data_IF_189696079081
#
_entry.id   IF_189696079081
#
_cell.length_a   1.000
_cell.length_b   1.000
_cell.length_c   1.000
_cell.angle_alpha   90.00
_cell.angle_beta   90.00
_cell.angle_gamma   90.00
#
_symmetry.space_group_name_H-M   'P 1'
#
loop_
_entity.id
_entity.type
_entity.pdbx_description
1 polymer ?
#
# COMPACT_ATOMS: atom_id res chain seq x y z
N UNK A 1 86.66 -26.69 -47.23
CA UNK A 1 87.39 -25.55 -47.27
C UNK A 1 86.55 -24.44 -46.91
N UNK A 2 87.23 -23.42 -46.55
CA UNK A 2 86.95 -22.23 -45.78
C UNK A 2 85.69 -21.78 -46.33
N UNK A 3 84.97 -21.21 -45.25
CA UNK A 3 85.56 -19.95 -44.54
C UNK A 3 85.09 -18.49 -44.03
N UNK A 4 84.30 -18.48 -42.70
CA UNK A 4 83.81 -16.92 -43.08
C UNK A 4 82.84 -16.59 -41.76
N UNK A 5 83.28 -16.42 -41.32
CA UNK A 5 82.60 -15.69 -39.99
C UNK A 5 82.55 -14.56 -40.23
N UNK A 6 81.05 -14.00 -40.42
CA UNK A 6 80.88 -12.29 -40.60
C UNK A 6 80.24 -11.73 -39.37
N UNK A 7 80.90 -11.42 -38.42
CA UNK A 7 80.41 -10.00 -37.27
C UNK A 7 79.47 -9.59 -37.43
N UNK A 8 78.54 -9.81 -37.50
CA UNK A 8 77.38 -8.83 -36.95
C UNK A 8 77.28 -7.95 -36.08
N UNK A 9 77.60 -6.16 -35.99
CA UNK A 9 77.52 -5.49 -34.83
C UNK A 9 76.71 -5.01 -35.00
N UNK A 10 75.44 -5.15 -34.22
CA UNK A 10 74.12 -4.53 -33.70
C UNK A 10 74.23 -3.55 -33.62
N UNK A 11 73.59 -2.64 -34.34
CA UNK A 11 72.79 -1.42 -34.13
C UNK A 11 72.77 -0.61 -32.98
N UNK A 12 72.93 0.64 -32.69
CA UNK A 12 72.97 0.80 -31.64
C UNK A 12 71.36 1.47 -31.42
N UNK A 13 70.72 1.69 -29.91
CA UNK A 13 69.44 2.14 -29.66
C UNK A 13 69.42 2.73 -30.09
N UNK A 14 67.55 3.17 -30.78
CA UNK A 14 67.31 4.72 -31.30
C UNK A 14 67.02 5.47 -30.02
N UNK A 15 67.26 6.32 -29.86
CA UNK A 15 66.81 7.32 -28.97
C UNK A 15 65.34 8.00 -29.13
N UNK A 16 64.48 7.84 -28.63
CA UNK A 16 63.05 7.93 -29.26
C UNK A 16 63.13 9.60 -28.44
N UNK A 17 63.31 10.51 -29.16
CA UNK A 17 62.68 11.73 -28.64
C UNK A 17 61.05 11.72 -28.05
N UNK A 18 60.98 12.22 -27.24
CA UNK A 18 59.70 12.21 -26.39
C UNK A 18 59.54 13.49 -27.39
N UNK A 19 58.56 13.58 -28.34
CA UNK A 19 57.83 14.84 -29.17
C UNK A 19 57.02 15.18 -28.30
N UNK A 20 56.92 16.37 -27.28
CA UNK A 20 55.97 16.61 -26.56
C UNK A 20 54.86 17.21 -27.28
N UNK A 21 53.99 17.24 -27.33
CA UNK A 21 52.33 17.25 -27.90
C UNK A 21 52.30 18.92 -27.97
N UNK A 22 52.19 19.43 -29.23
CA UNK A 22 51.92 20.90 -29.37
C UNK A 22 50.99 21.81 -28.68
N UNK A 23 50.27 21.16 -28.13
CA UNK A 23 49.07 21.95 -26.96
C UNK A 23 49.90 22.41 -26.15
N UNK A 24 50.61 21.98 -25.13
CA UNK A 24 51.61 22.22 -23.96
C UNK A 24 52.38 23.43 -24.59
N UNK A 25 52.19 24.33 -25.84
CA UNK A 25 53.03 25.34 -25.69
C UNK A 25 52.29 26.63 -26.44
N UNK A 26 50.96 26.91 -25.52
CA UNK A 26 50.13 27.59 -25.60
C UNK A 26 49.19 28.90 -24.46
N UNK A 27 50.56 29.66 -24.42
CA UNK A 27 50.58 30.49 -22.86
C UNK A 27 48.99 31.14 -22.48
N UNK A 28 48.21 30.94 -23.28
CA UNK A 28 46.49 31.54 -22.98
C UNK A 28 45.70 30.50 -22.27
N UNK A 29 46.23 28.95 -22.15
CA UNK A 29 45.34 27.99 -21.39
C UNK A 29 45.76 27.73 -20.24
N UNK A 30 46.86 28.53 -19.78
CA UNK A 30 47.57 28.20 -18.35
C UNK A 30 46.54 28.78 -16.83
N UNK A 31 46.01 29.95 -17.65
CA UNK A 31 45.15 30.52 -16.60
C UNK A 31 44.00 29.66 -15.95
N UNK A 32 43.77 28.85 -17.80
CA UNK A 32 42.09 28.16 -17.50
C UNK A 32 42.31 26.94 -16.76
N UNK A 33 43.71 26.54 -16.70
CA UNK A 33 44.18 25.18 -16.08
C UNK A 33 44.18 25.34 -14.31
N UNK A 34 44.74 26.60 -14.23
CA UNK A 34 44.50 26.96 -13.04
C UNK A 34 43.01 27.08 -12.14
N UNK A 35 42.04 28.00 -13.07
CA UNK A 35 40.98 28.06 -12.64
C UNK A 35 40.09 26.66 -12.26
N UNK A 36 40.04 25.83 -13.02
CA UNK A 36 39.59 24.41 -13.13
C UNK A 36 39.90 23.92 -12.07
N UNK A 37 41.30 23.40 -11.59
CA UNK A 37 42.04 22.97 -10.76
C UNK A 37 41.51 23.59 -9.46
N UNK A 38 41.13 25.06 -9.16
CA UNK A 38 40.45 25.19 -8.02
C UNK A 38 39.41 25.37 -7.55
N UNK A 39 38.62 25.19 -9.11
CA UNK A 39 37.08 24.62 -9.19
C UNK A 39 37.11 23.29 -8.73
N UNK A 40 37.67 22.45 -9.10
CA UNK A 40 37.25 21.12 -8.39
C UNK A 40 38.08 20.57 -7.11
N UNK A 41 38.79 21.64 -6.66
CA UNK A 41 39.50 22.36 -5.23
C UNK A 41 38.47 22.48 -4.16
N UNK A 42 37.72 23.47 -4.66
CA UNK A 42 36.64 23.98 -3.83
C UNK A 42 35.45 23.10 -3.94
N UNK A 43 34.87 22.53 -4.97
CA UNK A 43 33.88 21.34 -4.82
C UNK A 43 34.53 20.10 -3.67
N UNK A 44 35.60 19.90 -3.89
CA UNK A 44 35.77 18.81 -3.20
C UNK A 44 35.95 19.25 -1.59
N UNK A 45 36.54 20.08 -0.98
CA UNK A 45 36.23 20.92 -0.35
C UNK A 45 35.20 21.05 0.51
N UNK A 46 33.98 21.36 -0.28
CA UNK A 46 32.26 21.84 0.06
C UNK A 46 31.93 20.21 0.59
N UNK A 47 31.98 19.38 -0.58
CA UNK A 47 31.84 18.34 -0.32
C UNK A 47 32.38 17.68 0.85
N UNK A 48 33.50 17.61 1.07
CA UNK A 48 34.29 17.41 2.63
C UNK A 48 33.36 18.06 3.89
N UNK A 49 32.86 19.02 3.56
CA UNK A 49 32.35 19.70 4.85
C UNK A 49 30.88 19.41 4.92
N UNK A 50 29.80 18.29 3.93
CA UNK A 50 28.84 18.53 4.32
C UNK A 50 28.63 16.98 4.68
N UNK A 51 29.46 16.08 3.89
CA UNK A 51 29.76 14.48 4.38
C UNK A 51 29.32 14.37 6.37
N UNK A 52 30.13 15.15 6.60
CA UNK A 52 29.80 14.56 7.77
C UNK A 52 28.09 15.10 8.69
N UNK A 53 27.29 15.94 8.12
CA UNK A 53 26.07 16.19 8.45
C UNK A 53 24.56 14.92 8.20
N UNK A 54 25.37 14.69 7.19
CA UNK A 54 24.54 13.08 7.31
C UNK A 54 25.08 11.92 7.78
N UNK A 55 25.25 12.14 9.32
CA UNK A 55 25.75 10.82 9.98
C UNK A 55 25.52 9.93 9.77
N UNK A 56 25.35 8.53 9.58
CA UNK A 56 24.56 7.59 9.44
C UNK A 56 23.37 7.46 10.39
N UNK A 57 22.16 7.32 9.92
CA UNK A 57 21.18 7.17 11.38
C UNK A 57 21.98 6.07 12.09
N UNK A 58 22.06 6.87 13.08
CA UNK A 58 21.90 6.14 14.20
C UNK A 58 20.69 5.41 13.95
N UNK A 59 20.63 3.61 14.21
CA UNK A 59 20.17 3.11 13.73
C UNK A 59 19.57 3.19 15.74
N UNK A 60 18.93 3.95 15.37
CA UNK A 60 17.66 4.04 16.84
C UNK A 60 17.82 2.39 17.68
N UNK A 61 18.28 2.02 18.24
CA UNK A 61 18.67 0.72 19.15
C UNK A 61 16.92 0.71 19.32
N UNK A 62 15.76 0.48 18.85
CA UNK A 62 14.42 0.62 19.41
C UNK A 62 14.50 -0.34 20.72
N UNK A 63 14.83 0.13 21.72
CA UNK A 63 14.37 -0.76 22.69
C UNK A 63 12.89 -1.99 22.56
N UNK A 64 13.47 -2.97 22.44
CA UNK A 64 12.17 -3.81 22.44
C UNK A 64 11.27 -3.25 22.92
N UNK A 65 10.17 -2.60 22.23
CA UNK A 65 8.91 -2.18 23.24
C UNK A 65 8.43 -3.52 23.36
N UNK A 66 8.66 -4.47 24.75
CA UNK A 66 7.96 -5.45 24.75
C UNK A 66 6.64 -5.96 24.35
N UNK A 67 6.55 -6.09 23.10
CA UNK A 67 5.72 -6.69 22.34
C UNK A 67 4.89 -7.57 23.78
N UNK A 68 3.70 -7.00 23.82
CA UNK A 68 2.48 -7.56 24.43
C UNK A 68 2.08 -8.53 23.65
N UNK A 69 2.80 -9.74 24.26
CA UNK A 69 2.27 -11.03 23.59
C UNK A 69 1.41 -10.95 22.94
N UNK A 70 0.62 -10.66 21.49
CA UNK A 70 0.02 -11.05 21.38
C UNK A 70 -1.31 -12.03 21.61
N UNK A 71 -2.24 -12.55 22.45
CA UNK A 71 -2.48 -13.95 22.52
C UNK A 71 -2.60 -15.04 21.44
N UNK A 72 -1.74 -15.80 21.21
CA UNK A 72 -2.42 -16.68 20.14
C UNK A 72 -3.38 -17.57 19.91
N UNK A 73 -4.11 -17.28 19.02
CA UNK A 73 -5.72 -17.75 19.41
C UNK A 73 -5.29 -19.18 19.50
N UNK A 74 -6.20 -19.86 20.30
CA UNK A 74 -5.84 -21.48 20.91
C UNK A 74 -6.73 -21.79 19.44
N UNK A 75 -5.61 -23.16 19.13
CA UNK A 75 -6.08 -23.49 18.07
C UNK A 75 -7.87 -24.05 17.80
N UNK A 76 -8.56 -24.08 17.57
CA UNK A 76 -10.30 -24.42 17.68
C UNK A 76 -11.19 -23.46 18.13
N UNK A 77 -10.77 -22.35 18.66
CA UNK A 77 -11.94 -20.89 19.21
C UNK A 77 -12.37 -21.02 17.98
N UNK A 78 -13.97 -20.44 17.83
CA UNK A 78 -14.33 -19.68 17.12
C UNK A 78 -15.80 -18.82 17.28
N UNK A 79 -16.03 -18.50 16.78
CA UNK A 79 -16.70 -17.31 17.24
C UNK A 79 -17.91 -16.74 15.95
N UNK A 80 -19.07 -16.80 16.72
CA UNK A 80 -19.87 -16.54 15.82
C UNK A 80 -20.39 -15.48 15.49
N UNK A 81 -20.91 -15.26 14.15
CA UNK A 81 -21.05 -13.98 13.70
C UNK A 81 -22.58 -13.89 12.32
N UNK A 82 -23.43 -12.96 12.16
CA UNK A 82 -24.47 -13.07 11.85
C UNK A 82 -24.20 -12.30 10.23
N UNK A 83 -24.28 -12.91 9.22
CA UNK A 83 -24.08 -12.59 7.83
C UNK A 83 -25.73 -11.81 7.45
N UNK A 84 -25.42 -11.01 6.67
CA UNK A 84 -26.79 -10.23 6.22
C UNK A 84 -27.35 -10.17 4.96
N UNK A 85 -27.93 -10.93 4.01
CA UNK A 85 -27.39 -11.02 2.61
C UNK A 85 -28.84 -10.08 2.03
N UNK A 86 -28.88 -9.53 1.15
CA UNK A 86 -30.49 -9.05 0.39
C UNK A 86 -31.29 -9.67 0.25
N UNK A 87 -32.13 -10.20 -0.07
CA UNK A 87 -33.43 -10.72 -0.54
C UNK A 87 -33.48 -9.95 -2.13
N UNK A 88 -34.17 -10.99 -2.94
CA UNK A 88 -35.14 -10.71 -4.34
C UNK A 88 -35.75 -10.01 -4.13
N UNK A 89 -36.68 -10.02 -3.32
CA UNK A 89 -37.48 -8.68 -2.84
C UNK A 89 -36.84 -7.37 -2.44
N UNK A 90 -35.81 -7.05 -2.28
CA UNK A 90 -35.15 -6.08 -1.97
C UNK A 90 -35.50 -5.37 -1.03
N UNK A 91 -36.60 -6.23 0.51
CA UNK A 91 -36.55 -4.91 1.08
C UNK A 91 -37.00 -5.32 2.70
N UNK A 92 -35.57 -6.43 2.18
CA UNK A 92 -35.12 -7.01 3.53
C UNK A 92 -33.92 -7.90 3.21
N UNK A 93 -32.92 -8.58 4.41
CA UNK A 93 -32.09 -9.11 4.03
C UNK A 93 -32.19 -10.09 5.22
N UNK A 94 -31.69 -11.26 4.55
CA UNK A 94 -31.58 -12.74 4.91
C UNK A 94 -30.75 -12.92 5.96
N UNK A 95 -30.63 -13.06 7.39
CA UNK A 95 -29.72 -13.57 8.12
C UNK A 95 -29.11 -15.33 8.12
N UNK A 96 -27.82 -14.67 8.18
CA UNK A 96 -27.54 -16.48 8.07
C UNK A 96 -26.52 -16.57 9.75
N UNK A 97 -26.56 -17.65 10.64
CA UNK A 97 -25.06 -17.19 11.47
C UNK A 97 -24.38 -18.26 10.88
N UNK A 98 -23.24 -17.61 11.32
CA UNK A 98 -22.23 -18.78 10.67
C UNK A 98 -20.74 -18.65 12.08
N UNK A 99 -20.15 -19.79 11.72
CA UNK A 99 -18.85 -19.66 12.71
C UNK A 99 -18.01 -19.47 11.53
N UNK A 100 -17.40 -18.40 12.13
CA UNK A 100 -15.67 -18.20 11.74
C UNK A 100 -14.79 -19.05 12.89
N UNK A 101 -13.29 -18.80 11.87
CA UNK A 101 -12.30 -19.27 12.95
C UNK A 101 -11.67 -17.90 14.01
N UNK A 102 -11.61 -17.89 14.92
CA UNK A 102 -11.15 -16.86 16.07
C UNK A 102 -9.93 -16.34 15.27
N UNK A 103 -9.56 -14.77 15.33
CA UNK A 103 -8.06 -14.90 14.38
C UNK A 103 -7.62 -13.47 15.90
N UNK A 104 -6.04 -13.65 15.44
CA UNK A 104 -5.25 -12.66 16.26
C UNK A 104 -6.14 -11.82 16.45
N UNK A 105 -6.36 -10.99 14.93
CA UNK A 105 -6.59 -9.39 15.12
C UNK A 105 -8.38 -9.23 14.62
N UNK A 106 -8.74 -8.31 14.96
CA UNK A 106 -10.13 -8.08 14.58
C UNK A 106 -9.99 -7.68 13.32
N UNK A 107 -9.35 -7.54 12.70
CA UNK A 107 -8.99 -6.94 11.29
C UNK A 107 -8.74 -7.93 10.24
N UNK A 108 -8.43 -9.61 10.82
CA UNK A 108 -8.26 -10.89 10.23
C UNK A 108 -9.64 -11.74 10.43
N UNK A 109 -10.58 -11.13 11.43
CA UNK A 109 -11.84 -11.52 11.64
C UNK A 109 -12.67 -11.01 10.80
N UNK A 110 -12.42 -9.63 10.32
CA UNK A 110 -13.32 -8.98 9.00
C UNK A 110 -12.92 -9.21 8.17
N UNK A 111 -11.92 -9.63 7.98
CA UNK A 111 -11.45 -10.24 6.05
C UNK A 111 -12.33 -11.76 6.23
N UNK A 112 -12.59 -12.34 7.42
CA UNK A 112 -12.78 -14.08 7.69
C UNK A 112 -14.40 -13.57 7.30
N UNK A 113 -15.06 -12.26 7.65
CA UNK A 113 -16.45 -12.32 7.53
C UNK A 113 -16.63 -12.01 5.80
N UNK A 114 -15.55 -11.11 5.13
CA UNK A 114 -15.98 -11.08 4.20
C UNK A 114 -15.93 -11.65 2.55
N UNK A 115 -15.32 -12.28 3.42
CA UNK A 115 -14.81 -13.71 2.31
C UNK A 115 -16.27 -14.52 2.30
N UNK A 116 -17.00 -14.70 3.71
CA UNK A 116 -17.90 -15.69 3.71
C UNK A 116 -19.41 -14.99 3.31
N UNK A 117 -19.32 -13.80 3.38
CA UNK A 117 -20.15 -12.69 2.32
C UNK A 117 -20.26 -13.32 0.78
N UNK A 118 -18.72 -13.25 0.57
CA UNK A 118 -18.39 -13.26 -1.26
C UNK A 118 -18.24 -14.60 -0.79
N UNK A 119 -18.60 -15.70 -0.73
CA UNK A 119 -19.23 -17.39 -0.85
C UNK A 119 -20.52 -17.17 -1.07
N UNK A 120 -21.46 -16.36 -0.84
CA UNK A 120 -22.73 -16.94 -0.17
C UNK A 120 -23.08 -17.91 0.10
N UNK A 121 -24.32 -18.53 0.49
CA UNK A 121 -24.50 -19.43 1.18
C UNK A 121 -25.98 -20.53 0.78
N UNK A 122 -26.43 -21.76 1.01
CA UNK A 122 -27.09 -22.54 0.38
C UNK A 122 -28.33 -21.88 -0.24
N UNK A 123 -28.71 -20.88 0.30
CA UNK A 123 -29.99 -19.85 -0.69
C UNK A 123 -29.87 -18.13 -0.57
N UNK A 124 -28.45 -18.34 -0.46
CA UNK A 124 -27.89 -16.71 -0.71
C UNK A 124 -26.95 -16.94 -1.81
N UNK A 125 -26.76 -15.62 -2.99
CA UNK A 125 -26.16 -15.30 -3.90
C UNK A 125 -24.72 -14.73 -3.06
N UNK A 126 -23.57 -14.86 -3.93
CA UNK A 126 -22.73 -14.26 -3.51
C UNK A 126 -23.15 -12.84 -3.36
N UNK A 127 -22.32 -12.04 -2.11
CA UNK A 127 -22.75 -10.87 -2.41
C UNK A 127 -21.71 -9.71 -3.03
N UNK A 128 -20.08 -10.19 -3.13
CA UNK A 128 -19.23 -9.96 -3.86
C UNK A 128 -18.79 -10.27 -5.02
N UNK A 129 -18.48 -10.43 -6.28
CA UNK A 129 -17.88 -10.74 -7.57
C UNK A 129 -16.69 -11.46 -6.95
N UNK A 130 -16.35 -12.62 -7.55
CA UNK A 130 -14.97 -12.89 -7.50
C UNK A 130 -13.89 -12.11 -8.05
N UNK A 131 -12.52 -11.82 -7.16
CA UNK A 131 -11.34 -11.35 -7.29
C UNK A 131 -11.93 -9.81 -7.09
N UNK A 132 -13.19 -9.26 -5.97
CA UNK A 132 -13.36 -8.43 -5.25
C UNK A 132 -13.04 -8.56 -3.64
N UNK A 133 -12.20 -9.23 -3.87
CA UNK A 133 -12.06 -9.67 -1.83
C UNK A 133 -11.23 -8.09 -1.24
N UNK A 134 -11.52 -7.72 -0.47
CA UNK A 134 -10.84 -6.40 0.70
C UNK A 134 -9.15 -6.49 0.62
N UNK A 135 -8.65 -6.07 0.51
CA UNK A 135 -7.13 -6.03 0.16
C UNK A 135 -6.40 -5.82 0.98
N UNK A 136 -7.42 -4.78 2.09
CA UNK A 136 -6.84 -3.66 3.40
C UNK A 136 -7.86 -3.43 3.93
N UNK A 137 -7.83 -3.88 5.17
CA UNK A 137 -8.91 -3.69 6.12
C UNK A 137 -7.54 -2.79 7.74
N UNK A 138 -8.24 -1.39 8.18
CA UNK A 138 -8.12 -0.94 9.14
C UNK A 138 -9.63 -0.96 10.25
N UNK A 139 -9.34 -0.88 11.47
CA UNK A 139 -10.26 -0.11 11.84
C UNK A 139 -9.61 0.85 13.43
N UNK A 140 -9.85 2.33 13.03
CA UNK A 140 -9.62 3.40 14.45
C UNK A 140 -10.36 3.43 15.57
N UNK A 141 -9.41 4.08 16.11
CA UNK A 141 -10.17 4.42 17.59
C UNK A 141 -11.64 4.38 18.01
N UNK A 142 -12.27 5.26 17.00
CA UNK A 142 -13.46 5.38 16.70
C UNK A 142 -14.76 5.02 16.03
N UNK A 143 -14.33 3.31 16.15
CA UNK A 143 -14.63 2.14 15.78
C UNK A 143 -15.57 2.47 14.00
N UNK A 144 -14.34 3.45 13.07
CA UNK A 144 -14.51 3.35 11.63
C UNK A 144 -13.43 2.23 11.38
N UNK A 145 -14.86 1.46 10.36
CA UNK A 145 -13.70 0.45 9.54
C UNK A 145 -13.45 1.02 8.87
N UNK A 146 -12.16 1.21 7.92
CA UNK A 146 -12.22 1.20 6.47
C UNK A 146 -11.27 -0.05 5.80
N UNK A 147 -12.67 -0.31 4.84
CA UNK A 147 -11.94 -1.69 3.66
C UNK A 147 -11.76 -0.87 2.41
N UNK A 148 -10.52 -1.78 2.20
CA UNK A 148 -10.05 -0.94 0.54
C UNK A 148 -10.10 -2.64 0.09
N UNK A 149 -10.93 -1.75 -1.16
CA UNK A 149 -10.96 -2.85 -2.54
C UNK A 149 -10.03 -2.69 -3.26
N UNK A 150 -9.97 -3.62 -4.28
CA UNK A 150 -9.27 -3.98 -5.83
C UNK A 150 -10.67 -2.75 -6.39
N UNK A 151 -10.00 -2.04 -8.11
CA UNK A 151 -10.88 -1.57 -8.85
C UNK A 151 -12.52 -2.48 -8.92
N UNK A 152 -12.47 -3.80 -9.01
CA UNK A 152 -13.12 -4.82 -9.24
C UNK A 152 -14.40 -4.34 -8.86
N UNK A 153 -14.71 -3.86 -7.38
CA UNK A 153 -15.77 -3.06 -6.87
C UNK A 153 -16.68 -2.40 -7.26
N UNK A 154 -16.27 -1.35 -8.48
CA UNK A 154 -16.85 -0.44 -8.56
C UNK A 154 -17.97 -0.65 -9.69
N UNK A 155 -17.70 -2.40 -10.58
CA UNK A 155 -18.85 -2.46 -11.16
C UNK A 155 -19.97 -3.43 -9.99
N UNK A 156 -19.70 -3.37 -9.39
CA UNK A 156 -21.12 -3.73 -7.65
C UNK A 156 -21.68 -2.47 -7.71
N UNK A 157 -20.73 -1.35 -6.83
CA UNK A 157 -21.02 -0.40 -6.72
C UNK A 157 -22.10 0.53 -8.37
N UNK A 158 -21.70 0.52 -9.50
CA UNK A 158 -22.46 0.82 -11.10
C UNK A 158 -23.41 -0.33 -10.39
N UNK A 159 -23.75 -1.16 -10.05
CA UNK A 159 -24.92 -2.33 -10.54
C UNK A 159 -26.33 -1.17 -10.22
N UNK A 160 -27.84 -1.92 -11.72
CA UNK A 160 -28.63 -0.90 -11.58
C UNK A 160 -29.33 -1.10 -10.32
N UNK A 161 -30.05 0.09 -10.09
CA UNK A 161 -31.18 -0.38 -10.14
C UNK A 161 -30.50 -0.01 -7.83
N UNK A 162 -31.52 -0.94 -7.20
CA UNK A 162 -31.00 -1.11 -5.60
C UNK A 162 -29.98 -2.09 -5.13
N UNK A 163 -29.50 -2.69 -6.29
CA UNK A 163 -28.65 -3.89 -5.81
C UNK A 163 -27.45 -3.39 -5.25
N UNK A 164 -26.28 -2.27 -5.69
CA UNK A 164 -25.63 -1.95 -5.40
C UNK A 164 -25.58 -1.46 -3.86
N UNK A 165 -26.66 -0.11 -3.65
CA UNK A 165 -27.39 -0.12 -2.50
C UNK A 165 -27.46 -1.15 -1.30
N UNK A 166 -27.76 -2.25 -1.40
CA UNK A 166 -28.51 -3.82 -0.90
C UNK A 166 -26.41 -4.32 -0.61
N UNK A 167 -25.99 -4.19 -1.32
CA UNK A 167 -24.70 -5.08 -1.66
C UNK A 167 -23.91 -4.30 -0.47
N UNK A 168 -24.05 -3.24 -0.58
CA UNK A 168 -23.36 -2.18 0.75
C UNK A 168 -23.68 -2.12 2.05
N UNK A 169 -24.75 -2.04 2.10
CA UNK A 169 -25.78 -2.04 3.59
C UNK A 169 -25.81 -3.73 3.85
N UNK A 170 -25.41 -4.39 3.35
CA UNK A 170 -25.69 -5.95 4.11
C UNK A 170 -23.75 -5.97 4.13
N UNK A 171 -22.82 -5.72 3.46
CA UNK A 171 -21.55 -5.32 4.33
C UNK A 171 -21.44 -4.63 5.47
N UNK A 172 -21.70 -3.37 5.73
CA UNK A 172 -22.05 -2.32 6.65
C UNK A 172 -22.40 -3.31 7.99
N UNK A 173 -24.06 -3.53 7.66
CA UNK A 173 -24.86 -4.49 8.51
C UNK A 173 -24.27 -5.44 9.36
N UNK A 174 -23.61 -6.56 8.18
CA UNK A 174 -23.16 -7.52 8.51
C UNK A 174 -21.61 -7.45 9.77
N UNK A 175 -21.12 -6.42 9.40
CA UNK A 175 -19.88 -5.73 10.03
C UNK A 175 -20.13 -5.16 11.58
N UNK A 176 -21.08 -4.43 11.70
CA UNK A 176 -21.48 -3.22 12.51
C UNK A 176 -22.71 -4.25 13.58
N UNK A 177 -23.38 -5.49 13.23
CA UNK A 177 -23.56 -6.60 13.94
C UNK A 177 -23.15 -7.66 14.35
N UNK A 178 -21.94 -8.16 13.85
CA UNK A 178 -21.12 -9.03 14.14
C UNK A 178 -19.98 -8.54 15.02
N UNK A 179 -19.45 -7.48 14.78
CA UNK A 179 -18.57 -6.30 15.59
C UNK A 179 -18.81 -5.19 16.58
N UNK A 180 -19.09 -5.71 18.01
CA UNK A 180 -19.08 -4.32 18.81
C UNK A 180 -18.30 -3.48 18.80
N UNK A 181 -17.03 -3.45 18.35
CA UNK A 181 -16.07 -2.44 17.91
C UNK A 181 -16.09 -1.53 16.80
N UNK A 182 -16.67 -2.18 15.99
CA UNK A 182 -16.89 -1.35 14.48
C UNK A 182 -18.86 -0.98 14.46
N UNK A 183 -18.50 0.42 14.10
CA UNK A 183 -20.07 1.20 14.44
C UNK A 183 -20.53 2.06 13.09
N UNK A 184 -19.52 2.02 12.18
CA UNK A 184 -19.22 2.59 10.83
C UNK A 184 -18.25 2.17 9.48
N UNK A 185 -18.36 1.74 8.66
CA UNK A 185 -17.58 1.29 7.67
C UNK A 185 -17.30 2.07 6.55
N UNK A 186 -16.51 2.77 6.30
CA UNK A 186 -16.14 3.63 5.10
C UNK A 186 -14.79 2.81 4.08
N UNK A 187 -15.60 2.97 3.07
CA UNK A 187 -15.30 2.36 1.72
C UNK A 187 -13.70 2.99 0.89
N UNK A 188 -13.34 2.30 0.37
CA UNK A 188 -11.74 2.55 -0.09
C UNK A 188 -11.74 1.64 -1.48
N UNK A 189 -10.76 2.50 -2.38
CA UNK A 189 -10.69 1.59 -3.42
C UNK A 189 -9.38 2.33 -4.21
N UNK A 190 -7.76 1.10 -3.92
CA UNK A 190 -6.73 1.25 -4.05
C UNK A 190 -6.45 2.65 -3.44
N UNK A 191 -6.81 2.67 -1.64
CA UNK A 191 -6.44 3.45 -0.22
C UNK A 191 -7.03 4.64 -1.10
N UNK A 192 -8.03 5.21 -1.77
CA UNK A 192 -8.69 6.70 -1.97
C UNK A 192 -10.05 6.18 -1.44
N UNK A 193 -10.90 7.61 -0.79
CA UNK A 193 -11.95 7.65 -0.92
C UNK A 193 -13.24 6.96 -2.14
N UNK A 194 -14.13 6.37 -1.69
CA UNK A 194 -14.86 6.38 -3.04
C UNK A 194 -16.03 7.68 -3.11
N UNK A 195 -15.52 8.14 -4.43
CA UNK A 195 -16.49 9.40 -4.54
C UNK A 195 -17.90 9.35 -5.04
N UNK A 196 -18.49 8.25 -5.47
CA UNK A 196 -19.52 7.74 -5.87
C UNK A 196 -21.13 7.43 -5.11
N UNK A 197 -21.77 7.89 -5.52
CA UNK A 197 -23.27 7.57 -4.86
C UNK A 197 -23.59 5.75 -5.05
N UNK A 198 -24.05 4.95 -4.33
CA UNK A 198 -24.90 3.34 -4.44
C UNK A 198 -25.76 3.72 -4.34
N UNK A 199 -27.54 3.59 -5.18
CA UNK A 199 -28.47 3.96 -4.80
C UNK A 199 -28.61 5.60 -3.90
N UNK A 200 -28.77 5.66 -2.95
CA UNK A 200 -29.01 6.66 -1.83
C UNK A 200 -27.90 6.19 -1.14
N UNK A 201 -26.98 5.78 -0.97
CA UNK A 201 -26.09 5.93 0.23
C UNK A 201 -24.62 6.52 -0.75
N UNK A 202 -24.29 8.04 0.04
CA UNK A 202 -22.81 8.60 0.16
C UNK A 202 -22.15 8.07 0.09
N UNK A 203 -20.93 6.88 -0.85
CA UNK A 203 -19.46 6.45 -0.13
C UNK A 203 -18.57 7.59 0.82
N UNK A 204 -18.37 8.74 -0.16
CA UNK A 204 -17.53 9.59 0.32
C UNK A 204 -17.83 9.73 2.21
N UNK A 205 -18.68 9.31 2.82
CA UNK A 205 -18.48 9.59 4.03
C UNK A 205 -18.74 7.86 4.92
N UNK A 206 -18.34 7.59 6.08
CA UNK A 206 -18.39 6.33 6.94
C UNK A 206 -19.47 6.30 7.08
N UNK A 207 -20.29 5.19 6.56
CA UNK A 207 -21.93 4.85 6.72
C UNK A 207 -22.23 3.83 8.07
N UNK A 208 -23.36 4.28 8.46
CA UNK A 208 -23.88 3.73 9.32
C UNK A 208 -24.80 2.50 9.28
N UNK A 209 -25.16 1.27 9.95
CA UNK A 209 -25.71 0.17 9.87
C UNK A 209 -27.72 0.76 9.23
N UNK A 210 -28.12 0.28 8.28
CA UNK A 210 -29.36 0.76 8.15
C UNK A 210 -29.97 -0.57 7.23
N UNK A 211 -31.59 -0.61 8.08
CA UNK A 211 -31.94 -1.71 7.41
C UNK A 211 -32.93 -1.55 5.71
N UNK A 212 -33.00 -2.38 4.72
CA UNK A 212 -33.49 -2.26 3.73
C UNK A 212 -35.30 -1.46 4.33
N UNK A 213 -35.75 -0.36 3.75
CA UNK A 213 -36.80 0.36 3.72
C UNK A 213 -37.16 1.51 5.07
N UNK A 214 -35.63 1.12 5.99
CA UNK A 214 -35.27 2.39 7.09
C UNK A 214 -34.98 3.65 6.68
N UNK A 215 -35.57 4.47 6.25
CA UNK A 215 -35.71 6.39 5.77
C UNK A 215 -34.05 6.66 6.64
N UNK A 216 -33.11 7.12 5.67
CA UNK A 216 -32.03 7.96 6.02
C UNK A 216 -32.39 8.98 7.61
N UNK A 217 -31.95 8.93 8.51
CA UNK A 217 -32.35 10.17 9.24
C UNK A 217 -31.59 11.14 9.19
N UNK A 218 -32.07 12.32 9.11
CA UNK A 218 -31.06 13.39 8.79
C UNK A 218 -29.90 13.88 9.87
N UNK A 219 -28.98 13.68 9.61
CA UNK A 219 -27.54 14.25 10.54
C UNK A 219 -28.38 15.41 11.10
N UNK A 220 -28.64 15.52 12.28
CA UNK A 220 -28.51 16.44 12.94
C UNK A 220 -27.39 17.42 13.08
N UNK A 221 -26.55 18.28 12.12
CA UNK A 221 -26.23 19.54 12.26
C UNK A 221 -25.43 19.62 13.88
N UNK A 222 -25.18 19.60 14.35
CA UNK A 222 -24.83 20.19 15.74
C UNK A 222 -24.05 21.83 15.38
N UNK A 223 -24.85 22.56 15.95
CA UNK A 223 -24.99 23.78 15.91
C UNK A 223 -23.73 24.42 16.57
N UNK A 224 -23.35 25.03 15.99
CA UNK A 224 -21.14 25.34 15.83
C UNK A 224 -21.58 26.45 17.38
#
# INVERSE_FOLDING_TARGET
>A
MNGGWGSGVAPPPRRIRSVMPGWARHPVLWPWAGLLAAAVGLSALFAWQITPQFGSPAILRTRPIPTRAVPRPVAGERRRVRLFFPQESGDTFKEEEREIARRTTLVEEVRAVLRELSRGGPETKPLLPPGTEVQYAYVDSFGIAYLDFPPGIQAVVASPGRQAEQAILAIVTTLTISFSEIKRVQFLVDGQEMTVVAGDLDLRRPLQPRFPGEEAQPVVSLPQ
#
